data_IF_367103326590
#
_entry.id   IF_367103326590
#
_cell.length_a   1.000
_cell.length_b   1.000
_cell.length_c   1.000
_cell.angle_alpha   90.00
_cell.angle_beta   90.00
_cell.angle_gamma   90.00
#
_symmetry.space_group_name_H-M   'P 1'
#
loop_
_entity.id
_entity.type
_entity.pdbx_description
1 polymer ?
#
# COMPACT_ATOMS: atom_id res chain seq x y z
N UNK A 1 -10.75 4.37 -43.15
CA UNK A 1 -10.81 2.93 -42.45
C UNK A 1 -9.38 3.22 -42.12
N UNK A 2 -8.56 3.15 -43.03
CA UNK A 2 -7.34 3.53 -42.79
C UNK A 2 -6.52 3.81 -41.46
N UNK A 3 -7.06 4.98 -41.45
CA UNK A 3 -6.74 5.52 -39.92
C UNK A 3 -7.38 5.29 -38.93
N UNK A 4 -8.64 4.86 -38.51
CA UNK A 4 -9.11 4.22 -37.81
C UNK A 4 -8.94 3.11 -37.29
N UNK A 5 -8.32 2.17 -38.23
CA UNK A 5 -7.33 0.87 -37.83
C UNK A 5 -5.97 1.12 -37.22
N UNK A 6 -5.54 2.14 -37.95
CA UNK A 6 -4.09 2.57 -37.01
C UNK A 6 -4.43 2.97 -35.37
N UNK A 7 -5.75 3.74 -35.48
CA UNK A 7 -5.44 4.66 -34.37
C UNK A 7 -6.19 3.23 -33.58
N UNK A 8 -6.56 2.15 -33.56
CA UNK A 8 -7.61 0.98 -32.65
C UNK A 8 -5.99 -0.25 -32.28
N UNK A 9 -4.98 0.27 -33.11
CA UNK A 9 -4.18 -0.78 -32.67
C UNK A 9 -2.94 -0.33 -32.03
N UNK A 10 -2.53 1.11 -32.59
CA UNK A 10 -2.26 2.11 -31.37
C UNK A 10 -2.93 2.01 -29.94
N UNK A 11 -3.84 2.66 -29.88
CA UNK A 11 -4.79 2.35 -28.50
C UNK A 11 -4.04 0.82 -27.50
N UNK A 12 -4.42 -0.47 -28.46
CA UNK A 12 -4.34 -1.71 -27.98
C UNK A 12 -3.14 -1.80 -27.93
N UNK A 13 -2.14 -1.30 -28.26
CA UNK A 13 -0.61 -1.37 -27.84
C UNK A 13 -0.12 -0.37 -26.69
N UNK A 14 -1.01 0.88 -26.53
CA UNK A 14 -0.82 1.45 -25.23
C UNK A 14 -1.38 0.48 -24.04
N UNK A 15 -2.76 0.24 -24.73
CA UNK A 15 -3.10 -0.22 -23.10
C UNK A 15 -2.08 -1.92 -22.69
N UNK A 16 -1.99 -2.37 -23.73
CA UNK A 16 -0.81 -3.91 -23.50
C UNK A 16 0.53 -2.92 -22.62
N UNK A 17 1.28 -2.08 -23.22
CA UNK A 17 2.18 -1.60 -22.28
C UNK A 17 1.71 -1.01 -21.03
N UNK A 18 0.62 -0.30 -20.48
CA UNK A 18 0.02 0.11 -19.45
C UNK A 18 -0.07 -1.18 -18.49
N UNK A 19 -0.79 -2.19 -19.08
CA UNK A 19 -0.71 -3.38 -17.97
C UNK A 19 0.38 -4.21 -17.89
N UNK A 20 1.30 -4.18 -18.68
CA UNK A 20 2.45 -4.82 -18.79
C UNK A 20 3.43 -4.09 -17.67
N UNK A 21 3.42 -2.76 -17.47
CA UNK A 21 3.94 -1.91 -16.88
C UNK A 21 3.21 -2.20 -14.96
N UNK A 22 2.12 -2.30 -15.04
CA UNK A 22 1.47 -2.69 -13.69
C UNK A 22 1.94 -4.28 -13.41
N UNK A 23 1.76 -5.61 -14.42
CA UNK A 23 1.94 -6.51 -13.61
C UNK A 23 4.41 -6.85 -13.14
N UNK A 24 5.07 -5.62 -13.23
CA UNK A 24 5.64 -5.13 -12.31
C UNK A 24 5.70 -4.92 -11.42
N UNK A 25 5.50 -5.48 -9.93
CA UNK A 25 5.40 -5.30 -8.92
C UNK A 25 6.19 -5.21 -7.83
N UNK A 26 6.25 -4.34 -6.82
CA UNK A 26 7.25 -4.58 -6.04
C UNK A 26 6.18 -4.92 -4.78
N UNK A 27 6.78 -6.30 -4.28
CA UNK A 27 6.48 -7.28 -2.99
C UNK A 27 7.31 -6.36 -1.69
N UNK A 28 6.29 -6.31 -0.52
CA UNK A 28 6.87 -6.00 0.09
C UNK A 28 6.11 -7.11 1.58
N UNK A 29 7.28 -7.77 1.81
CA UNK A 29 6.82 -8.76 2.72
C UNK A 29 7.38 -8.54 4.05
N UNK A 30 6.39 -8.26 4.94
CA UNK A 30 6.35 -8.33 6.52
C UNK A 30 6.44 -9.56 7.37
N UNK A 31 6.35 -9.39 8.71
CA UNK A 31 7.33 -10.41 9.81
C UNK A 31 5.56 -10.94 9.88
N UNK A 32 4.36 -11.20 9.30
CA UNK A 32 3.34 -12.10 9.49
C UNK A 32 3.53 -13.40 9.51
N UNK A 33 2.72 -14.26 9.86
CA UNK A 33 2.93 -15.88 10.00
C UNK A 33 1.25 -15.94 9.56
N UNK A 34 0.04 -15.80 9.77
CA UNK A 34 -1.23 -16.03 9.72
C UNK A 34 -1.18 -15.22 7.50
N UNK A 35 -1.62 -16.38 7.06
CA UNK A 35 -2.34 -16.35 5.56
C UNK A 35 -0.96 -16.10 4.62
N UNK A 36 0.39 -15.78 5.07
CA UNK A 36 1.74 -15.75 4.12
C UNK A 36 1.49 -17.38 2.92
N UNK A 37 1.35 -18.52 3.39
CA UNK A 37 1.42 -19.35 2.40
C UNK A 37 0.91 -19.30 1.37
N UNK A 38 -0.86 -18.97 1.81
CA UNK A 38 -1.53 -18.72 0.86
C UNK A 38 -1.31 -17.44 -0.06
N UNK A 39 -0.99 -16.44 0.50
CA UNK A 39 -0.56 -15.34 -0.45
C UNK A 39 0.54 -15.48 -1.73
N UNK A 40 1.52 -16.38 -1.12
CA UNK A 40 2.50 -16.69 -1.82
C UNK A 40 2.03 -17.12 -3.19
N UNK A 41 1.17 -18.63 -2.98
CA UNK A 41 0.57 -19.36 -3.25
C UNK A 41 0.14 -18.39 -4.44
N UNK A 42 -1.10 -17.47 -3.98
CA UNK A 42 -1.62 -16.65 -5.23
C UNK A 42 -0.70 -15.82 -6.24
N UNK A 43 0.14 -15.43 -5.36
CA UNK A 43 1.60 -14.62 -6.33
C UNK A 43 1.84 -15.58 -7.54
N UNK A 44 2.70 -17.02 -6.93
CA UNK A 44 3.07 -17.79 -8.05
C UNK A 44 2.19 -17.85 -9.00
N UNK A 45 1.04 -18.01 -9.07
CA UNK A 45 0.22 -18.44 -9.68
C UNK A 45 -0.14 -16.99 -10.36
N UNK A 46 -0.02 -16.19 -10.22
CA UNK A 46 0.14 -14.95 -10.67
C UNK A 46 1.46 -14.79 -12.29
N UNK A 47 2.53 -15.43 -11.93
CA UNK A 47 3.73 -15.33 -12.57
C UNK A 47 3.35 -16.34 -13.71
N UNK A 48 2.08 -16.60 -13.84
CA UNK A 48 1.92 -17.63 -15.14
C UNK A 48 1.30 -16.47 -16.58
N UNK A 49 0.84 -16.09 -15.79
CA UNK A 49 0.17 -14.36 -16.34
C UNK A 49 1.03 -13.15 -16.82
N UNK A 50 2.74 -13.34 -16.98
CA UNK A 50 3.78 -12.45 -17.68
C UNK A 50 3.60 -11.69 -15.67
N UNK A 51 3.39 -12.06 -14.76
CA UNK A 51 3.88 -10.77 -13.73
C UNK A 51 4.85 -10.84 -13.38
N UNK A 52 5.97 -10.17 -12.74
CA UNK A 52 7.21 -9.56 -12.19
C UNK A 52 7.24 -9.52 -10.89
N UNK A 53 8.28 -9.94 -10.29
CA UNK A 53 8.49 -8.85 -9.08
C UNK A 53 10.02 -8.35 -8.77
N UNK A 54 9.75 -7.63 -8.02
CA UNK A 54 10.89 -7.60 -7.16
C UNK A 54 10.45 -7.67 -5.55
N UNK A 55 11.51 -7.93 -4.72
CA UNK A 55 11.04 -8.49 -3.17
C UNK A 55 11.47 -7.69 -2.21
N UNK A 56 11.32 -6.57 -1.33
CA UNK A 56 11.86 -6.39 0.33
C UNK A 56 11.33 -7.47 1.12
N UNK A 57 12.20 -7.85 1.75
CA UNK A 57 11.74 -8.24 3.53
C UNK A 57 12.26 -7.68 4.61
N UNK A 58 11.70 -7.70 5.34
CA UNK A 58 11.41 -6.64 7.07
C UNK A 58 12.87 -8.29 7.71
N UNK A 59 13.19 -7.80 7.95
CA UNK A 59 14.47 -8.44 9.06
C UNK A 59 13.21 -9.28 9.58
N UNK A 60 11.81 -9.02 10.17
CA UNK A 60 11.22 -10.08 10.82
C UNK A 60 10.33 -11.34 10.05
N UNK A 61 10.77 -10.53 8.81
CA UNK A 61 9.85 -11.69 7.62
C UNK A 61 10.94 -12.62 7.55
N UNK A 62 12.16 -12.40 7.46
CA UNK A 62 13.40 -13.24 7.17
C UNK A 62 13.32 -14.63 8.51
N UNK A 63 12.85 -14.39 9.62
CA UNK A 63 12.71 -15.04 10.57
C UNK A 63 11.49 -15.68 10.59
N UNK A 64 10.67 -15.29 10.35
CA UNK A 64 9.44 -15.73 9.98
C UNK A 64 8.53 -16.85 8.56
N UNK A 65 8.94 -15.83 7.63
CA UNK A 65 8.89 -16.36 6.25
C UNK A 65 9.96 -16.97 5.72
N UNK A 66 11.00 -16.69 5.88
CA UNK A 66 12.39 -16.95 5.50
C UNK A 66 12.75 -16.60 3.72
N UNK A 67 13.99 -16.50 3.62
CA UNK A 67 13.99 -15.96 1.75
C UNK A 67 13.86 -17.00 1.36
N UNK A 68 14.28 -18.05 1.30
CA UNK A 68 14.34 -19.19 0.50
C UNK A 68 12.49 -19.21 -0.19
N UNK A 69 11.74 -19.64 0.75
CA UNK A 69 10.10 -19.46 0.61
C UNK A 69 9.63 -18.29 -0.55
N UNK A 70 10.12 -17.10 -0.03
CA UNK A 70 9.72 -16.22 -1.03
C UNK A 70 10.60 -16.32 -2.14
N UNK A 71 11.48 -16.70 -2.52
CA UNK A 71 12.52 -17.01 -3.57
C UNK A 71 11.76 -17.97 -4.30
N UNK A 72 11.28 -19.21 -4.19
CA UNK A 72 10.74 -20.03 -4.56
C UNK A 72 9.58 -19.68 -4.86
N UNK A 73 8.23 -18.86 -4.60
CA UNK A 73 7.59 -18.57 -4.49
C UNK A 73 7.13 -17.47 -6.02
N UNK A 74 8.13 -16.08 -5.68
CA UNK A 74 8.28 -15.05 -6.67
C UNK A 74 8.97 -15.17 -7.66
N UNK A 75 10.40 -15.86 -7.26
CA UNK A 75 11.67 -15.95 -8.42
C UNK A 75 12.12 -14.25 -8.55
N UNK A 76 12.02 -13.22 -8.14
CA UNK A 76 12.06 -12.52 -7.98
C UNK A 76 13.42 -11.78 -8.49
N UNK A 77 13.25 -10.71 -9.42
CA UNK A 77 14.35 -10.51 -10.29
C UNK A 77 15.31 -9.68 -9.44
N UNK A 78 15.62 -9.13 -7.96
CA UNK A 78 15.80 -8.44 -7.26
C UNK A 78 14.65 -8.93 -6.24
N UNK A 79 15.84 -9.69 -5.08
CA UNK A 79 15.17 -9.64 -3.42
C UNK A 79 16.10 -8.41 -2.73
N UNK A 80 16.06 -8.18 -1.37
CA UNK A 80 16.90 -7.65 -0.38
C UNK A 80 15.97 -7.44 0.76
N UNK A 81 17.05 -8.06 1.93
CA UNK A 81 16.39 -7.58 3.07
C UNK A 81 16.51 -5.95 3.59
N UNK A 82 15.45 -5.65 4.27
CA UNK A 82 15.54 -4.40 4.48
C UNK A 82 17.15 -3.22 5.11
N UNK A 83 17.56 -2.78 4.66
CA UNK A 83 18.75 -2.12 5.53
C UNK A 83 18.22 -0.47 4.81
N UNK A 84 19.05 0.42 5.77
CA UNK A 84 19.37 1.73 5.21
C UNK A 84 19.41 2.27 3.69
N UNK A 85 20.19 0.79 2.91
CA UNK A 85 21.18 2.09 2.15
C UNK A 85 20.55 2.03 0.62
N UNK A 86 19.60 2.32 0.77
CA UNK A 86 18.49 2.78 -0.75
C UNK A 86 17.04 3.22 -0.05
N UNK A 87 17.31 4.63 -0.66
CA UNK A 87 16.22 5.25 -0.45
C UNK A 87 14.85 4.59 -0.55
N UNK A 88 13.83 4.04 0.07
CA UNK A 88 12.62 3.25 -0.18
C UNK A 88 11.84 3.88 -1.62
N UNK A 89 11.85 5.67 -1.05
CA UNK A 89 10.69 6.40 -1.73
C UNK A 89 10.97 6.17 -3.39
N UNK A 90 12.32 6.06 -3.73
CA UNK A 90 13.06 5.84 -5.05
C UNK A 90 12.90 4.55 -5.44
N UNK A 91 12.89 3.54 -4.53
CA UNK A 91 12.53 1.90 -5.21
C UNK A 91 10.97 2.15 -5.22
N UNK A 92 10.19 2.58 -4.90
CA UNK A 92 8.92 2.87 -4.98
C UNK A 92 8.55 3.42 -5.86
N UNK A 93 9.39 3.99 -6.20
CA UNK A 93 8.64 5.07 -7.56
C UNK A 93 9.02 4.51 -8.79
N UNK A 94 9.89 3.18 -8.94
CA UNK A 94 9.61 2.45 -9.99
C UNK A 94 8.96 1.27 -10.27
N UNK A 95 8.05 1.55 -9.77
CA UNK A 95 6.21 0.55 -9.62
C UNK A 95 5.73 0.92 -9.57
N UNK A 96 4.62 0.05 -10.03
CA UNK A 96 2.91 1.23 -10.05
C UNK A 96 2.29 0.75 -9.45
N UNK A 97 2.56 -1.15 -8.68
CA UNK A 97 1.77 -1.88 -7.94
C UNK A 97 2.79 -2.30 -7.23
N UNK A 98 2.03 -2.17 -5.56
CA UNK A 98 2.63 -3.10 -4.45
C UNK A 98 2.28 -3.90 -3.87
N UNK A 99 2.66 -4.89 -3.53
CA UNK A 99 2.09 -5.92 -3.34
C UNK A 99 2.14 -6.25 -1.59
N UNK A 100 1.56 -6.66 -0.98
CA UNK A 100 1.88 -6.80 0.36
C UNK A 100 0.96 -8.13 1.07
N UNK A 101 2.03 -9.29 1.26
CA UNK A 101 1.10 -10.53 0.88
C UNK A 101 0.82 -10.94 2.39
N UNK A 102 1.68 -10.12 3.55
CA UNK A 102 1.22 -10.50 5.14
C UNK A 102 1.38 -8.75 5.65
N UNK A 103 0.39 -8.27 5.84
CA UNK A 103 0.48 -7.55 6.62
C UNK A 103 0.50 -7.50 8.28
N UNK A 104 1.70 -6.81 9.18
CA UNK A 104 1.63 -7.82 10.38
C UNK A 104 0.86 -6.02 11.05
N UNK A 105 0.58 -6.27 12.26
CA UNK A 105 -0.67 -5.45 13.10
C UNK A 105 0.40 -4.21 13.37
N UNK A 106 1.64 -4.40 13.36
CA UNK A 106 2.90 -3.28 13.60
C UNK A 106 2.60 -2.62 12.35
N UNK A 107 2.53 -2.93 11.11
CA UNK A 107 3.05 -2.15 10.08
C UNK A 107 1.72 -1.68 9.48
N UNK A 108 0.40 -2.20 9.90
CA UNK A 108 -0.74 -1.40 10.18
C UNK A 108 -1.35 -0.22 10.46
N UNK A 109 -0.45 -0.38 12.30
CA UNK A 109 -0.63 0.53 13.15
C UNK A 109 0.00 1.98 12.27
N UNK A 110 1.47 1.65 11.65
CA UNK A 110 2.55 2.59 11.49
C UNK A 110 1.83 3.78 10.12
N UNK A 111 1.44 2.62 9.29
CA UNK A 111 0.54 3.46 7.64
C UNK A 111 -0.86 3.92 8.20
N UNK A 112 -1.62 3.51 9.57
CA UNK A 112 -2.76 4.03 9.60
C UNK A 112 -2.51 5.29 10.18
N UNK A 113 -1.20 5.49 10.60
CA UNK A 113 -0.83 6.96 11.63
C UNK A 113 0.02 7.71 10.28
N UNK A 114 0.24 7.45 9.30
CA UNK A 114 1.49 7.89 8.24
C UNK A 114 2.74 7.94 8.55
N UNK A 115 3.10 6.83 9.42
CA UNK A 115 4.51 6.86 10.05
C UNK A 115 5.52 6.36 9.19
N UNK A 116 6.13 6.87 8.53
CA UNK A 116 7.29 6.11 7.70
C UNK A 116 8.71 5.64 8.15
N UNK A 117 8.91 5.26 9.73
CA UNK A 117 9.83 4.63 9.95
C UNK A 117 10.65 3.47 9.88
N UNK A 118 10.21 2.49 8.88
CA UNK A 118 11.25 2.01 7.99
C UNK A 118 10.97 1.98 6.77
N UNK A 119 12.15 1.09 5.88
CA UNK A 119 12.06 0.93 4.90
C UNK A 119 10.72 0.17 4.11
N UNK A 120 9.89 -0.79 5.17
CA UNK A 120 8.62 -0.96 4.48
C UNK A 120 7.62 -0.06 4.68
N UNK A 121 7.44 0.09 5.56
CA UNK A 121 6.83 1.06 5.60
C UNK A 121 6.40 2.32 4.74
N UNK A 122 7.72 3.10 4.48
CA UNK A 122 7.85 3.88 3.77
C UNK A 122 7.54 3.73 1.99
N UNK A 123 8.17 2.52 1.94
CA UNK A 123 7.80 2.06 0.33
C UNK A 123 6.42 1.90 0.43
N UNK A 124 5.47 1.14 1.27
CA UNK A 124 4.24 1.19 0.70
C UNK A 124 3.39 2.61 1.38
N UNK A 125 4.05 3.71 2.22
CA UNK A 125 3.11 4.53 1.73
C UNK A 125 3.50 5.44 0.67
N UNK A 126 5.10 5.49 0.35
CA UNK A 126 4.86 6.38 -0.79
C UNK A 126 4.00 6.15 -2.21
N UNK A 127 3.55 4.79 -1.82
CA UNK A 127 2.70 4.07 -2.75
C UNK A 127 1.58 4.72 -3.12
N UNK A 128 0.91 5.00 -1.55
CA UNK A 128 -0.67 5.63 -1.39
C UNK A 128 -0.54 6.83 -2.07
N UNK A 129 0.71 7.18 -0.97
CA UNK A 129 0.19 8.95 -1.51
C UNK A 129 0.62 8.99 -2.88
N UNK A 130 0.86 8.31 -3.49
CA UNK A 130 1.71 8.79 -5.23
C UNK A 130 -0.16 7.99 -6.18
N UNK A 131 -0.84 7.49 -5.05
CA UNK A 131 -2.36 6.94 -6.04
C UNK A 131 -1.74 5.35 -6.38
N UNK A 132 -0.82 4.83 -6.01
CA UNK A 132 -0.45 3.47 -6.82
C UNK A 132 -1.45 2.30 -6.64
N UNK A 133 -1.16 1.52 -7.30
CA UNK A 133 -2.11 -0.09 -6.92
C UNK A 133 -1.17 -0.72 -5.50
N UNK A 134 -2.38 -0.21 -4.27
CA UNK A 134 -1.32 -0.96 -3.49
C UNK A 134 -2.05 -1.71 -2.96
N UNK A 135 -1.87 -3.15 -3.37
CA UNK A 135 -2.88 -4.48 -2.64
C UNK A 135 -1.98 -4.95 -1.69
N UNK A 136 -3.46 -5.43 -0.22
CA UNK A 136 -2.55 -5.83 1.29
C UNK A 136 -3.65 -7.08 1.38
N UNK A 137 -2.59 -8.07 1.93
CA UNK A 137 -3.39 -8.92 2.52
C UNK A 137 -3.12 -9.20 4.14
N UNK A 138 -5.08 -8.74 4.23
CA UNK A 138 -4.48 -8.19 6.01
C UNK A 138 -4.65 -9.36 7.26
N UNK A 139 -4.85 -10.69 6.89
CA UNK A 139 -4.96 -11.91 7.57
C UNK A 139 -3.89 -11.75 8.57
N UNK A 140 -2.84 -10.77 8.65
CA UNK A 140 -2.01 -10.81 9.85
C UNK A 140 -2.28 -10.12 10.74
N UNK A 141 -2.83 -9.08 9.98
CA UNK A 141 -3.23 -7.76 11.19
C UNK A 141 -4.76 -8.06 11.48
N UNK A 142 -5.76 -8.48 10.59
CA UNK A 142 -7.26 -8.53 11.10
C UNK A 142 -7.29 -9.38 12.21
N UNK A 143 -8.27 -8.38 13.20
CA UNK A 143 -8.04 -9.18 14.56
C UNK A 143 -9.24 -10.45 14.64
N UNK A 144 -10.11 -10.29 13.99
CA UNK A 144 -11.67 -11.20 13.66
C UNK A 144 -10.79 -12.82 12.88
N UNK A 145 -9.21 -12.39 12.72
CA UNK A 145 -8.74 -13.90 12.29
C UNK A 145 -8.95 -15.25 12.99
N UNK A 146 -9.50 -16.32 12.64
CA UNK A 146 -9.79 -17.02 13.86
C UNK A 146 -8.30 -18.06 13.83
N UNK A 147 -7.66 -18.01 13.56
CA UNK A 147 -6.03 -18.09 13.75
C UNK A 147 -5.51 -17.85 14.74
N UNK A 148 -5.78 -16.48 14.87
CA UNK A 148 -5.34 -15.65 16.22
C UNK A 148 -5.49 -16.51 17.15
N UNK A 149 -7.04 -16.67 17.44
CA UNK A 149 -7.50 -17.38 18.88
C UNK A 149 -6.62 -18.73 19.25
N UNK A 150 -6.65 -19.85 18.17
CA UNK A 150 -5.45 -20.52 17.56
C UNK A 150 -4.33 -20.50 18.66
N UNK A 151 -3.69 -19.62 18.14
CA UNK A 151 -2.33 -19.32 18.31
C UNK A 151 -2.47 -18.67 19.79
N UNK A 152 -3.56 -18.66 20.53
CA UNK A 152 -3.37 -18.30 22.01
C UNK A 152 -3.25 -16.41 22.02
N UNK A 153 -3.77 -16.24 20.80
CA UNK A 153 -4.30 -14.69 21.51
C UNK A 153 -5.89 -13.94 22.03
N UNK A 154 -5.70 -13.63 23.17
CA UNK A 154 -6.86 -12.87 23.40
C UNK A 154 -6.85 -11.35 23.44
N UNK A 155 -7.47 -10.67 22.64
CA UNK A 155 -7.09 -9.46 22.83
C UNK A 155 -8.85 -8.75 23.34
N UNK A 156 -8.45 -7.97 23.87
CA UNK A 156 -9.34 -6.98 24.67
C UNK A 156 -10.03 -6.25 23.67
N UNK A 157 -11.95 -5.79 23.98
CA UNK A 157 -12.31 -5.04 23.04
C UNK A 157 -11.61 -3.63 22.63
N UNK A 158 -11.31 -3.08 22.88
CA UNK A 158 -10.78 -1.47 22.74
C UNK A 158 -9.52 -2.01 21.79
N UNK A 159 -8.21 -2.83 22.31
CA UNK A 159 -7.50 -3.60 21.11
C UNK A 159 -8.17 -4.02 19.60
N UNK A 160 -8.95 -4.54 19.80
CA UNK A 160 -10.04 -5.50 18.90
C UNK A 160 -10.35 -4.33 17.50
N UNK A 161 -11.09 -3.00 18.57
CA UNK A 161 -11.52 -2.50 18.01
C UNK A 161 -10.21 -1.08 17.19
N UNK A 162 -9.31 -0.64 18.13
CA UNK A 162 -8.10 0.05 17.72
C UNK A 162 -7.29 -0.68 16.00
N UNK A 163 -7.64 -2.14 15.82
CA UNK A 163 -6.86 -3.00 14.90
C UNK A 163 -8.11 -2.55 13.68
N UNK A 164 -9.31 -2.62 14.23
CA UNK A 164 -10.32 -2.36 12.89
C UNK A 164 -9.93 -1.19 12.56
N UNK A 165 -10.29 -0.18 13.38
CA UNK A 165 -9.54 0.96 12.65
C UNK A 165 -8.28 1.57 12.05
N UNK A 166 -6.85 1.10 12.69
CA UNK A 166 -5.88 0.65 11.60
C UNK A 166 -6.56 0.41 10.27
N UNK A 167 -7.19 -0.63 10.00
CA UNK A 167 -7.35 -1.56 8.47
C UNK A 167 -7.97 -0.68 7.76
N UNK A 168 -8.95 0.04 8.60
CA UNK A 168 -10.51 1.28 7.81
C UNK A 168 -9.31 2.35 7.28
N UNK A 169 -8.83 2.94 7.78
CA UNK A 169 -7.68 4.33 8.06
C UNK A 169 -7.00 3.77 6.44
N UNK A 170 -6.19 2.36 6.48
CA UNK A 170 -5.84 2.00 5.17
C UNK A 170 -6.60 1.88 3.98
N UNK A 171 -7.67 1.38 3.93
CA UNK A 171 -8.85 1.51 3.20
C UNK A 171 -8.72 2.94 2.64
N UNK A 172 -9.27 3.55 3.51
CA UNK A 172 -9.60 5.02 3.46
C UNK A 172 -8.59 5.87 2.58
N UNK A 173 -7.11 5.47 2.62
CA UNK A 173 -6.16 6.29 2.05
C UNK A 173 -5.38 5.57 0.35
N UNK A 174 -6.82 4.54 0.53
CA UNK A 174 -6.90 3.87 -1.06
C UNK A 174 -6.22 2.29 -1.11
N UNK A 175 -5.43 2.33 0.01
CA UNK A 175 -4.70 0.43 -0.11
C UNK A 175 -6.21 -0.53 -0.09
N UNK A 176 -6.08 -1.74 -1.43
CA UNK A 176 -6.86 -2.35 -1.66
C UNK A 176 -6.86 -3.77 -0.42
N UNK A 177 -7.62 -3.91 0.40
CA UNK A 177 -7.40 -4.98 1.13
C UNK A 177 -8.44 -6.19 0.83
N UNK A 178 -7.69 -7.02 1.33
CA UNK A 178 -8.13 -8.76 0.82
C UNK A 178 -7.50 -9.64 2.12
N UNK A 179 -8.29 -10.90 1.82
CA UNK A 179 -7.59 -12.19 2.61
C UNK A 179 -6.57 -12.52 1.60
N UNK A 180 -5.83 -13.55 2.27
CA UNK A 180 -4.26 -13.88 1.53
C UNK A 180 -4.84 -14.92 0.45
N UNK A 181 -6.02 -15.49 0.64
CA UNK A 181 -6.72 -16.59 -0.44
C UNK A 181 -6.99 -15.82 -1.84
N UNK A 182 -7.59 -14.85 -1.01
CA UNK A 182 -8.30 -13.93 -2.64
C UNK A 182 -7.01 -13.24 -3.18
N UNK A 183 -6.04 -13.06 -3.03
CA UNK A 183 -4.39 -12.28 -3.14
C UNK A 183 -4.29 -11.98 -4.63
N UNK A 184 -4.51 -13.38 -5.35
CA UNK A 184 -4.38 -13.46 -6.88
C UNK A 184 -5.68 -12.58 -7.71
N UNK A 185 -6.53 -12.67 -7.31
CA UNK A 185 -8.13 -12.32 -7.78
C UNK A 185 -7.91 -10.50 -7.51
N UNK A 186 -7.57 -10.01 -6.09
CA UNK A 186 -7.63 -8.65 -5.70
C UNK A 186 -6.23 -8.00 -6.25
N UNK A 187 -5.45 -8.56 -7.07
CA UNK A 187 -4.04 -7.81 -8.01
C UNK A 187 -4.55 -7.72 -9.18
N UNK A 188 -5.49 -9.19 -9.90
CA UNK A 188 -6.12 -8.84 -10.78
C UNK A 188 -6.86 -8.06 -11.13
N UNK A 189 -7.92 -7.49 -9.93
CA UNK A 189 -9.16 -6.50 -10.21
C UNK A 189 -8.37 -5.57 -9.93
N UNK A 190 -7.47 -5.32 -8.93
CA UNK A 190 -6.48 -3.68 -9.01
C UNK A 190 -6.12 -3.34 -10.39
N UNK A 191 -5.37 -4.39 -11.25
CA UNK A 191 -4.60 -3.83 -12.39
C UNK A 191 -5.90 -3.44 -13.66
N UNK A 192 -6.39 -4.39 -14.05
CA UNK A 192 -7.37 -4.14 -14.81
C UNK A 192 -8.92 -3.20 -14.47
N UNK A 193 -8.74 -2.70 -13.34
CA UNK A 193 -9.96 -1.71 -13.21
C UNK A 193 -9.43 0.00 -13.58
N UNK A 194 -7.79 0.11 -14.43
CA UNK A 194 -7.40 0.56 -14.86
C UNK A 194 -7.86 0.56 -16.09
N UNK A 195 -8.12 -0.57 -16.60
CA UNK A 195 -8.34 -0.32 -18.01
C UNK A 195 -9.64 0.50 -17.87
N UNK A 196 -10.22 1.39 -18.85
CA UNK A 196 -11.40 2.42 -19.01
C UNK A 196 -12.31 1.34 -19.45
N UNK A 197 -12.92 0.99 -18.41
CA UNK A 197 -14.78 0.17 -18.63
C UNK A 197 -15.22 0.71 -19.88
N UNK A 198 -15.30 -0.10 -20.86
CA UNK A 198 -15.71 0.26 -22.25
C UNK A 198 -17.28 1.30 -22.02
N UNK A 199 -17.11 2.37 -22.61
CA UNK A 199 -17.53 3.36 -21.85
C UNK A 199 -19.36 3.12 -21.46
N UNK A 200 -19.51 2.58 -19.93
CA UNK A 200 -20.47 2.98 -19.46
C UNK A 200 -21.04 4.03 -20.41
N UNK A 201 -22.17 3.88 -21.14
CA UNK A 201 -22.83 5.06 -21.75
C UNK A 201 -23.20 6.29 -20.77
N UNK A 202 -23.25 7.37 -20.08
CA UNK A 202 -23.04 8.46 -20.05
C UNK A 202 -24.29 8.26 -18.82
N UNK A 203 -24.99 8.01 -17.75
CA UNK A 203 -26.40 8.00 -16.84
C UNK A 203 -26.33 9.24 -16.85
N UNK A 204 -27.80 9.78 -16.86
CA UNK A 204 -27.58 11.39 -16.72
C UNK A 204 -27.13 12.27 -15.33
N UNK A 205 -26.54 12.74 -15.74
CA UNK A 205 -25.94 13.52 -14.47
C UNK A 205 -26.24 13.45 -13.38
N UNK A 206 -26.59 12.70 -12.35
CA UNK A 206 -26.77 13.13 -10.97
C UNK A 206 -26.64 14.76 -10.70
N UNK A 207 -27.58 15.58 -10.63
CA UNK A 207 -27.17 17.12 -10.23
C UNK A 207 -26.44 17.23 -9.01
N UNK A 208 -25.09 17.65 -8.99
CA UNK A 208 -24.13 17.76 -7.92
C UNK A 208 -25.02 18.92 -6.19
N UNK A 209 -25.43 18.08 -5.75
CA UNK A 209 -25.64 18.42 -4.01
C UNK A 209 -24.39 19.58 -3.65
N UNK A 210 -24.49 20.74 -3.97
CA UNK A 210 -23.62 21.75 -3.15
C UNK A 210 -23.84 21.02 -1.23
N UNK A 211 -22.17 20.71 -1.70
CA UNK A 211 -22.03 19.93 -0.04
C UNK A 211 -22.14 21.49 0.89
N UNK A 212 -22.90 21.50 1.71
CA UNK A 212 -23.48 21.92 3.02
C UNK A 212 -22.53 22.30 3.72
N UNK A 213 -21.98 23.61 4.12
CA UNK A 213 -20.84 24.37 4.92
C UNK A 213 -20.96 23.56 6.39
N UNK A 214 -20.50 22.69 6.36
CA UNK A 214 -20.17 22.04 7.91
C UNK A 214 -19.18 23.53 8.15
N UNK A 215 -19.43 24.09 9.05
CA UNK A 215 -18.18 25.02 9.76
C UNK A 215 -16.96 24.17 10.60
N UNK A 216 -15.85 24.21 9.92
CA UNK A 216 -14.08 23.71 10.47
C UNK A 216 -14.04 24.62 10.94
N UNK A 217 -14.21 24.96 12.51
CA UNK A 217 -13.09 25.09 13.67
C UNK A 217 -12.01 25.61 13.04
N UNK A 218 -11.61 26.69 12.51
CA UNK A 218 -10.23 27.04 11.97
C UNK A 218 -9.61 27.42 13.37
N UNK A 219 -8.91 26.63 13.89
CA UNK A 219 -8.08 26.75 15.03
C UNK A 219 -6.64 28.03 14.83
N UNK A 220 -7.24 29.47 15.56
CA UNK A 220 -6.24 30.73 15.43
C UNK A 220 -4.85 29.84 15.94
N UNK A 221 -3.85 30.52 15.39
CA UNK A 221 -2.65 30.05 15.46
C UNK A 221 -1.96 30.56 17.55
N UNK A 222 -2.85 32.24 17.41
CA UNK A 222 -3.10 32.62 19.34
C UNK A 222 -3.56 31.37 19.50
N UNK A 223 -3.93 30.05 19.95
CA UNK A 223 -4.60 29.24 20.56
C UNK A 223 -3.31 27.94 20.85
N UNK A 224 -2.61 27.74 19.82
CA UNK A 224 -1.86 27.02 20.02
C UNK A 224 0.00 27.18 21.28
N UNK A 225 -0.51 28.58 20.96
CA UNK A 225 0.63 28.64 22.17
C UNK A 225 0.17 28.93 23.33
N UNK A 226 -0.70 28.65 23.67
CA UNK A 226 -1.76 28.89 24.90
C UNK A 226 -1.74 27.01 25.47
N UNK A 227 -2.21 26.39 24.54
CA UNK A 227 -2.33 24.38 24.99
C UNK A 227 -0.60 24.13 25.33
N UNK A 228 -0.05 24.34 24.81
CA UNK A 228 1.60 23.60 24.49
C UNK A 228 2.24 24.09 25.95
N UNK A 229 2.09 25.42 26.12
CA UNK A 229 2.69 25.90 27.45
C UNK A 229 4.35 26.18 26.72
N UNK A 230 4.56 26.76 25.49
CA UNK A 230 5.73 27.11 24.63
C UNK A 230 5.39 28.56 25.03
N UNK A 231 6.57 29.03 25.61
CA UNK A 231 6.85 30.59 24.52
C UNK A 231 7.81 30.87 24.01
N UNK A 232 7.89 31.65 22.85
CA UNK A 232 7.76 31.88 21.22
C UNK A 232 9.54 31.90 21.69
N UNK A 233 10.20 31.48 20.82
CA UNK A 233 11.88 31.50 20.99
C UNK A 233 11.75 32.59 19.91
N UNK A 234 12.01 34.31 19.61
CA UNK A 234 12.24 34.49 18.75
C UNK A 234 13.53 34.84 18.22
N UNK A 235 13.93 33.48 17.32
CA UNK A 235 15.14 33.76 16.75
C UNK A 235 15.21 34.82 15.29
N UNK A 236 16.19 35.63 15.81
CA UNK A 236 16.94 36.74 14.45
C UNK A 236 17.59 35.68 13.92
N UNK A 237 17.86 36.48 12.77
CA UNK A 237 18.66 35.04 11.75
C UNK A 237 20.16 35.89 12.14
N UNK A 238 21.06 35.51 12.60
CA UNK A 238 22.52 35.68 12.65
C UNK A 238 23.08 35.49 11.53
N UNK A 239 23.82 36.18 10.92
CA UNK A 239 24.35 35.80 9.25
C UNK A 239 25.04 34.61 9.41
N UNK A 240 25.36 34.22 7.85
CA UNK A 240 26.14 33.53 7.56
C UNK A 240 27.51 33.53 8.00
N UNK A 241 28.45 33.52 8.36
CA UNK A 241 30.19 33.32 8.30
C UNK A 241 30.42 32.26 7.58
N UNK A 242 31.22 32.35 6.13
CA UNK A 242 32.20 31.36 5.15
C UNK A 242 33.51 31.87 5.86
N UNK A 243 33.99 29.96 6.16
CA UNK A 243 35.15 29.99 5.93
C UNK A 243 34.75 28.76 5.45
#
# INVERSE_FOLDING_TARGET
>A
MALALLADELAERVLQKLVDRQKRALVVVTGAAIGVPAALEGLKELRKEGFTYHALMTRSAMYVTGEEAVRAALEPEQLWVESADRPPELVAAQFDTILVPALTVNTAAHLANCMSDSPAAAMILSGLLKGKNVVVAVDGACPDNPKRAELGYHMTRPMRDALHENLEKLQAYGARLTSAEDMAKAVRKAIYSFLPAQAAKPGPAAKAEKPAAQGGRVIRPALAGKILGVKAINTAPRGAVVV
#
